data_IF_540106721995
#
_entry.id   IF_540106721995
#
_cell.length_a   1.000
_cell.length_b   1.000
_cell.length_c   1.000
_cell.angle_alpha   90.00
_cell.angle_beta   90.00
_cell.angle_gamma   90.00
#
_symmetry.space_group_name_H-M   'P 1'
#
loop_
_entity.id
_entity.type
_entity.pdbx_description
1 polymer ?
#
# COMPACT_ATOMS: atom_id res chain seq x y z
N UNK A 1 -10.13 19.50 -1.52
CA UNK A 1 -11.12 18.24 -1.34
C UNK A 1 -11.52 17.54 0.07
N UNK A 2 -12.55 17.52 0.37
CA UNK A 2 -12.83 16.58 1.54
C UNK A 2 -12.75 15.20 1.15
N UNK A 3 -12.13 14.44 2.36
CA UNK A 3 -11.59 13.02 2.20
C UNK A 3 -12.87 12.38 1.24
N UNK A 4 -14.46 11.96 2.18
CA UNK A 4 -15.10 11.54 1.75
C UNK A 4 -15.53 12.22 0.08
N UNK A 5 -15.59 13.26 -0.68
CA UNK A 5 -15.57 13.51 -1.80
C UNK A 5 -14.03 12.75 -2.73
N UNK A 6 -13.26 12.48 -2.12
CA UNK A 6 -12.26 11.77 -2.85
C UNK A 6 -12.49 10.35 -2.86
N UNK A 7 -12.91 9.94 -1.92
CA UNK A 7 -13.17 8.59 -2.16
C UNK A 7 -14.16 7.75 -2.61
N UNK A 8 -15.21 9.07 -2.59
CA UNK A 8 -16.27 8.91 -3.81
C UNK A 8 -16.09 8.95 -5.08
N UNK A 9 -15.15 10.26 -5.79
CA UNK A 9 -14.64 9.77 -6.62
C UNK A 9 -13.70 8.40 -7.35
N UNK A 10 -12.74 8.48 -6.37
CA UNK A 10 -12.06 7.14 -6.45
C UNK A 10 -12.91 5.85 -6.73
N UNK A 11 -13.74 5.79 -5.95
CA UNK A 11 -14.66 4.50 -6.08
C UNK A 11 -15.70 4.41 -7.30
N UNK A 12 -15.67 5.75 -7.81
CA UNK A 12 -16.38 5.77 -9.41
C UNK A 12 -15.37 5.79 -10.48
N UNK A 13 -14.03 6.08 -10.63
CA UNK A 13 -12.96 5.53 -11.72
C UNK A 13 -12.83 4.37 -11.61
N UNK A 14 -12.56 3.57 -10.36
CA UNK A 14 -12.38 2.02 -9.92
C UNK A 14 -13.23 1.40 -11.00
N UNK A 15 -15.00 2.17 -10.44
CA UNK A 15 -15.74 0.79 -11.00
C UNK A 15 -16.04 0.95 -12.47
N UNK A 16 -16.39 2.33 -13.09
CA UNK A 16 -16.32 2.74 -14.66
C UNK A 16 -14.89 1.72 -15.45
N UNK A 17 -13.71 2.07 -14.86
CA UNK A 17 -12.33 1.45 -15.17
C UNK A 17 -12.52 -0.36 -15.35
N UNK A 18 -13.68 -0.73 -15.05
CA UNK A 18 -14.00 -2.37 -14.86
C UNK A 18 -13.24 -3.06 -13.85
N UNK A 19 -12.55 -2.42 -12.89
CA UNK A 19 -12.27 -3.13 -11.87
C UNK A 19 -13.17 -4.19 -10.81
N UNK A 20 -14.13 -3.46 -10.70
CA UNK A 20 -15.67 -3.93 -9.63
C UNK A 20 -15.62 -5.23 -10.41
N UNK A 21 -15.84 -5.68 -11.82
CA UNK A 21 -16.29 -7.18 -12.00
C UNK A 21 -15.57 -8.04 -12.75
N UNK A 22 -13.87 -7.83 -12.77
CA UNK A 22 -12.82 -8.20 -13.82
C UNK A 22 -12.67 -9.66 -12.82
N UNK A 23 -13.00 -10.61 -13.23
CA UNK A 23 -11.91 -11.86 -13.02
C UNK A 23 -10.35 -11.78 -13.02
N UNK A 24 -9.70 -10.52 -13.81
CA UNK A 24 -8.21 -10.09 -13.18
C UNK A 24 -7.89 -9.79 -11.60
N UNK A 25 -7.17 -9.86 -11.89
CA UNK A 25 -6.39 -9.73 -10.81
C UNK A 25 -5.50 -11.12 -9.98
N UNK A 26 -4.88 -10.81 -8.52
CA UNK A 26 -4.28 -11.78 -8.10
C UNK A 26 -4.89 -12.90 -7.06
N UNK A 27 -4.57 -14.13 -6.63
CA UNK A 27 -5.61 -14.36 -5.43
C UNK A 27 -4.42 -14.15 -4.69
N UNK A 28 -5.15 -13.49 -3.47
CA UNK A 28 -4.43 -13.44 -1.92
C UNK A 28 -5.38 -14.06 -1.22
N UNK A 29 -4.95 -14.49 -0.27
CA UNK A 29 -5.38 -15.78 0.39
C UNK A 29 -7.46 -16.50 0.24
N UNK A 30 -7.07 -16.89 -0.98
CA UNK A 30 -8.55 -17.84 -1.55
C UNK A 30 -9.48 -16.28 -2.34
N UNK A 31 -9.34 -15.09 -2.28
CA UNK A 31 -9.86 -13.42 -2.71
C UNK A 31 -9.24 -13.46 -3.74
N UNK A 32 -9.63 -13.23 -4.86
CA UNK A 32 -9.24 -12.42 -6.12
C UNK A 32 -8.54 -11.22 -6.04
N UNK A 33 -8.24 -10.15 -6.01
CA UNK A 33 -7.96 -9.10 -5.36
C UNK A 33 -6.69 -8.22 -6.76
N UNK A 34 -7.52 -7.47 -7.26
CA UNK A 34 -6.92 -6.31 -8.21
C UNK A 34 -6.80 -5.08 -8.37
N UNK A 35 -7.03 -4.53 -6.64
CA UNK A 35 -6.18 -3.24 -6.11
C UNK A 35 -6.61 -3.46 -4.74
N UNK A 36 -5.70 -2.54 -4.33
CA UNK A 36 -5.70 -2.15 -2.75
C UNK A 36 -5.42 -0.30 -2.78
N UNK A 37 -6.61 -0.08 -1.79
CA UNK A 37 -6.56 1.72 -1.71
C UNK A 37 -6.43 1.92 -0.40
N UNK A 38 -5.49 2.89 -0.34
CA UNK A 38 -5.28 3.55 1.00
C UNK A 38 -5.08 5.30 0.55
N UNK A 39 -5.36 6.01 1.55
CA UNK A 39 -6.14 7.22 1.37
C UNK A 39 -6.26 7.45 -0.01
N UNK A 40 -5.45 7.90 -0.66
CA UNK A 40 -5.04 8.89 -2.40
C UNK A 40 -3.89 7.90 -3.14
N UNK A 41 -3.47 6.84 -2.44
CA UNK A 41 -2.80 6.06 -3.04
C UNK A 41 -3.51 4.62 -3.59
N UNK A 42 -3.16 4.20 -4.29
CA UNK A 42 -3.74 3.09 -5.04
C UNK A 42 -2.40 2.24 -6.28
N UNK A 43 -2.66 0.74 -5.47
CA UNK A 43 -2.14 -0.16 -6.54
C UNK A 43 -2.92 -1.10 -7.06
N UNK A 44 -2.99 -1.80 -8.36
CA UNK A 44 -2.81 -1.89 -9.53
C UNK A 44 -2.68 -3.29 -9.53
N UNK A 45 -3.11 -4.49 -9.55
CA UNK A 45 -2.71 -6.15 -8.87
C UNK A 45 -3.22 -6.78 -10.02
N UNK A 46 -1.85 -7.08 -11.43
CA UNK A 46 -2.49 -8.04 -12.37
C UNK A 46 -1.80 -8.96 -12.81
N UNK A 47 -1.97 -10.30 -13.44
CA UNK A 47 -0.89 -11.10 -13.98
C UNK A 47 -0.22 -11.09 -15.32
N UNK A 48 -0.77 -9.98 -16.32
CA UNK A 48 -0.38 -9.65 -17.43
C UNK A 48 -0.27 -8.08 -17.74
N UNK A 49 1.16 -7.97 -18.59
CA UNK A 49 1.54 -6.62 -18.77
C UNK A 49 0.76 -6.04 -19.51
N UNK A 50 -0.15 -6.45 -20.58
CA UNK A 50 -0.83 -6.13 -21.79
C UNK A 50 -2.52 -5.30 -20.82
N UNK A 51 -2.45 -6.32 -19.88
CA UNK A 51 -4.00 -6.37 -19.22
C UNK A 51 -3.97 -4.84 -17.96
N UNK A 52 -2.51 -5.10 -17.89
CA UNK A 52 -2.28 -3.57 -16.45
C UNK A 52 -2.16 -2.63 -17.22
N UNK A 53 -1.79 -2.41 -18.72
CA UNK A 53 -1.71 -1.26 -19.63
C UNK A 53 -2.85 -0.63 -19.62
N UNK A 54 -3.55 -1.93 -20.45
CA UNK A 54 -5.28 -1.29 -20.66
C UNK A 54 -5.98 -0.83 -19.33
N UNK A 55 -5.63 -1.74 -18.54
CA UNK A 55 -6.56 -1.05 -16.91
C UNK A 55 -5.87 0.40 -16.53
N UNK A 56 -4.88 0.61 -16.97
CA UNK A 56 -3.94 2.04 -16.18
C UNK A 56 -4.39 3.17 -17.54
N UNK A 57 -4.48 2.78 -19.04
CA UNK A 57 -5.30 3.65 -19.67
C UNK A 57 -6.97 4.41 -19.05
N UNK A 58 -7.28 3.20 -18.60
CA UNK A 58 -9.11 3.29 -18.53
C UNK A 58 -8.97 4.02 -17.16
N UNK A 59 -8.15 3.89 -16.25
CA UNK A 59 -8.22 4.61 -14.82
C UNK A 59 -7.75 6.29 -15.30
N UNK A 60 -6.98 6.49 -16.17
CA UNK A 60 -6.44 7.82 -16.85
C UNK A 60 -7.56 8.31 -17.27
N UNK A 61 -8.34 7.63 -17.99
CA UNK A 61 -9.47 8.60 -18.77
C UNK A 61 -10.35 8.42 -18.00
N UNK A 62 -10.86 7.54 -17.06
CA UNK A 62 -12.06 8.26 -16.24
C UNK A 62 -11.35 9.50 -15.24
N UNK A 63 -10.32 9.20 -14.61
CA UNK A 63 -9.83 10.29 -13.59
C UNK A 63 -9.99 11.72 -14.45
N UNK A 64 -9.67 11.86 -15.61
CA UNK A 64 -9.43 12.85 -16.33
C UNK A 64 -11.05 13.35 -16.61
N UNK A 65 -12.24 12.65 -16.88
CA UNK A 65 -13.48 12.74 -16.82
C UNK A 65 -13.62 13.39 -15.07
N UNK A 66 -13.16 13.73 -14.03
CA UNK A 66 -13.71 14.15 -12.77
C UNK A 66 -12.10 14.70 -12.76
N UNK A 67 -11.60 15.33 -13.17
CA UNK A 67 -10.90 16.58 -13.28
C UNK A 67 -9.68 15.90 -12.17
N UNK A 68 -9.50 14.66 -12.09
CA UNK A 68 -8.49 14.21 -11.19
C UNK A 68 -7.13 13.79 -12.56
N UNK A 69 -6.00 14.11 -11.96
CA UNK A 69 -4.86 14.13 -12.82
C UNK A 69 -3.90 13.09 -12.18
N UNK A 70 -3.79 11.50 -12.78
CA UNK A 70 -2.75 10.19 -12.51
C UNK A 70 -1.44 10.96 -12.25
N UNK A 71 -0.77 11.18 -10.97
CA UNK A 71 0.89 11.22 -11.03
C UNK A 71 1.63 10.72 -11.54
N UNK A 72 2.07 10.74 -12.73
CA UNK A 72 3.00 9.53 -13.10
C UNK A 72 3.88 9.45 -12.98
N UNK A 73 4.80 10.76 -12.19
CA UNK A 73 5.86 10.72 -11.55
C UNK A 73 6.14 10.38 -10.47
N UNK A 74 5.18 10.18 -9.56
CA UNK A 74 4.95 9.24 -8.14
C UNK A 74 4.16 7.95 -8.69
N UNK A 75 4.29 7.19 -10.01
CA UNK A 75 3.43 6.02 -10.54
C UNK A 75 4.38 5.37 -10.68
N UNK A 76 4.66 3.92 -10.35
CA UNK A 76 5.48 2.72 -10.12
C UNK A 76 5.23 1.48 -10.62
N UNK A 77 5.87 0.65 -11.14
CA UNK A 77 5.23 -0.32 -11.98
C UNK A 77 6.34 -1.46 -11.30
N UNK A 78 6.07 -2.46 -10.00
CA UNK A 78 6.76 -3.66 -10.20
C UNK A 78 6.45 -4.90 -10.47
N UNK A 79 7.64 -5.63 -10.60
CA UNK A 79 6.62 -6.99 -11.69
C UNK A 79 7.94 -7.94 -10.98
N UNK A 80 7.60 -9.14 -10.89
CA UNK A 80 8.41 -10.52 -10.46
C UNK A 80 9.32 -10.78 -10.77
N UNK A 81 8.97 -10.72 -12.30
CA UNK A 81 9.36 -11.12 -13.18
C UNK A 81 10.70 -9.55 -13.87
N UNK A 82 12.29 -9.72 -14.51
CA UNK A 82 12.63 -8.70 -15.05
C UNK A 82 11.48 -7.93 -16.19
N UNK A 83 11.64 -6.74 -16.11
CA UNK A 83 10.93 -5.50 -16.94
C UNK A 83 12.03 -4.68 -17.25
N UNK A 84 12.19 -5.15 -18.63
CA UNK A 84 13.84 -3.83 -18.79
C UNK A 84 13.21 -2.91 -19.15
N UNK A 85 11.77 -2.62 -19.81
CA UNK A 85 11.37 -1.25 -19.76
C UNK A 85 9.68 -1.10 -19.73
N UNK A 86 9.12 -0.04 -19.00
CA UNK A 86 7.79 0.50 -19.25
C UNK A 86 7.22 1.33 -19.95
N UNK A 87 6.84 1.11 -21.02
CA UNK A 87 6.88 2.84 -22.01
C UNK A 87 5.43 2.55 -22.02
N UNK A 88 4.09 3.24 -21.74
CA UNK A 88 2.89 3.98 -21.96
C UNK A 88 2.95 4.95 -23.33
N UNK A 89 1.90 4.93 -23.39
CA UNK A 89 1.86 5.72 -24.91
C UNK A 89 2.41 7.29 -25.12
N UNK A 90 2.40 7.47 -24.00
CA UNK A 90 2.37 8.95 -23.06
C UNK A 90 3.74 9.18 -22.67
N UNK A 91 4.32 8.31 -20.84
CA UNK A 91 5.27 8.61 -20.60
C UNK A 91 5.81 7.28 -20.31
N UNK A 92 7.30 7.36 -19.55
CA UNK A 92 7.93 6.48 -19.29
C UNK A 92 7.79 5.99 -17.54
N UNK A 93 6.90 4.69 -17.26
CA UNK A 93 7.26 4.75 -16.01
C UNK A 93 8.44 4.07 -15.38
N UNK A 94 8.66 4.58 -14.19
CA UNK A 94 9.17 4.04 -13.25
C UNK A 94 9.40 2.40 -12.69
N UNK A 95 10.29 1.75 -13.08
CA UNK A 95 10.08 0.49 -13.00
C UNK A 95 10.87 -0.16 -11.47
N UNK A 96 10.51 -0.28 -10.60
CA UNK A 96 10.91 -0.77 -9.11
C UNK A 96 11.18 -1.75 -8.30
N UNK A 97 12.09 -2.56 -7.83
CA UNK A 97 12.14 -4.14 -7.11
C UNK A 97 11.22 -3.76 -6.14
N UNK A 98 10.60 -2.32 -5.24
CA UNK A 98 10.45 -2.25 -3.89
C UNK A 98 9.69 -1.18 -3.75
N UNK A 99 8.74 -1.21 -3.11
CA UNK A 99 7.75 0.18 -2.87
C UNK A 99 7.21 0.14 -1.37
N UNK A 100 6.80 1.61 -0.88
CA UNK A 100 6.02 1.42 0.17
C UNK A 100 4.52 1.62 0.13
N UNK A 101 3.56 0.45 0.61
CA UNK A 101 2.33 0.86 0.15
C UNK A 101 1.50 0.90 1.98
N UNK A 102 0.91 1.31 2.58
CA UNK A 102 0.19 2.06 3.47
C UNK A 102 1.36 1.29 4.85
N UNK A 103 2.67 1.85 4.91
CA UNK A 103 3.35 1.94 5.57
C UNK A 103 4.24 0.58 5.41
N UNK A 104 3.96 -0.09 5.08
CA UNK A 104 4.71 -1.43 4.50
C UNK A 104 5.49 -1.49 3.55
N UNK A 105 6.87 -2.22 3.39
CA UNK A 105 7.80 -2.70 2.42
C UNK A 105 7.31 -3.78 1.84
N UNK A 106 6.89 -3.57 0.31
CA UNK A 106 6.12 -4.50 -0.80
C UNK A 106 7.63 -4.95 -1.45
N UNK A 107 7.87 -6.27 -1.64
CA UNK A 107 9.07 -6.59 -2.45
C UNK A 107 8.87 -7.37 -3.80
N UNK A 108 9.29 -7.32 -5.11
CA UNK A 108 9.13 -8.01 -6.07
C UNK A 108 9.10 -9.31 -6.20
N UNK A 109 9.94 -10.01 -5.00
CA UNK A 109 10.68 -11.30 -4.84
C UNK A 109 9.63 -11.84 -3.68
N UNK A 110 9.08 -11.18 -3.28
CA UNK A 110 7.52 -11.53 -2.10
C UNK A 110 8.27 -11.81 -0.85
N UNK A 111 9.41 -11.65 -1.00
CA UNK A 111 10.38 -11.71 0.24
C UNK A 111 9.89 -10.62 1.48
N UNK A 112 9.21 -11.24 2.18
CA UNK A 112 8.63 -10.25 3.54
C UNK A 112 10.27 -9.80 4.57
N UNK A 113 10.93 -10.78 4.57
CA UNK A 113 12.16 -10.49 5.83
C UNK A 113 12.80 -9.53 5.97
N UNK A 114 12.59 -8.47 4.84
CA UNK A 114 13.13 -6.96 4.99
C UNK A 114 12.15 -6.17 5.66
N UNK A 115 11.18 -6.34 5.89
CA UNK A 115 10.02 -5.93 6.20
C UNK A 115 9.57 -6.33 7.98
N UNK A 116 10.04 -7.26 7.96
CA UNK A 116 9.85 -7.77 9.36
C UNK A 116 10.88 -7.51 10.23
N UNK A 117 12.31 -7.56 9.44
CA UNK A 117 13.34 -6.84 10.42
C UNK A 117 13.50 -5.14 10.24
N UNK A 118 12.72 -4.21 8.81
CA UNK A 118 12.53 -2.95 9.56
C UNK A 118 11.22 -2.78 10.86
N UNK A 119 10.28 -3.55 10.64
CA UNK A 119 9.36 -3.26 12.03
C UNK A 119 9.98 -3.70 13.43
N UNK A 120 10.75 -4.32 13.19
CA UNK A 120 11.88 -4.87 14.54
C UNK A 120 11.96 -4.03 14.82
N UNK A 121 13.32 -2.85 13.89
CA UNK A 121 14.50 -2.08 14.16
C UNK A 121 13.30 -1.22 14.74
N UNK A 122 12.32 -0.74 14.16
CA UNK A 122 11.70 0.28 14.52
C UNK A 122 10.60 0.17 15.89
N UNK A 123 10.19 -0.91 15.65
CA UNK A 123 9.62 -1.89 17.53
C UNK A 123 10.88 -0.80 18.84
N UNK A 124 12.34 -1.93 18.50
CA UNK A 124 13.22 -1.64 19.50
C UNK A 124 13.32 0.35 19.81
N UNK A 125 13.59 1.14 18.72
CA UNK A 125 13.67 2.53 18.67
C UNK A 125 12.26 3.03 19.77
N UNK A 126 11.49 2.42 19.51
CA UNK A 126 10.00 3.08 19.99
C UNK A 126 10.45 2.63 21.60
N UNK A 127 10.87 0.90 21.82
CA UNK A 127 11.30 0.60 23.21
C UNK A 127 12.57 1.40 23.97
N UNK A 128 12.98 2.02 22.82
CA UNK A 128 14.14 2.63 23.69
C UNK A 128 13.82 3.81 24.00
N UNK A 129 13.19 4.63 23.35
CA UNK A 129 12.52 5.69 23.73
C UNK A 129 11.13 5.82 24.99
N UNK A 130 11.31 4.75 25.21
CA UNK A 130 10.23 4.31 26.52
C UNK A 130 10.64 4.29 27.82
N UNK A 131 12.63 4.04 27.68
CA UNK A 131 12.96 3.20 28.38
C UNK A 131 13.17 3.80 30.31
N UNK A 132 13.29 5.63 29.62
CA UNK A 132 13.07 5.94 31.36
C UNK A 132 11.77 5.77 31.79
N UNK A 133 10.59 5.67 31.06
CA UNK A 133 9.82 5.57 31.76
C UNK A 133 9.64 4.19 32.18
N UNK A 134 9.75 2.53 31.45
CA UNK A 134 9.86 1.66 32.06
C UNK A 134 10.77 1.25 33.20
N UNK A 135 11.65 2.39 33.37
CA UNK A 135 12.58 1.90 34.63
C UNK A 135 12.50 2.98 35.63
N UNK A 136 11.33 3.95 35.69
CA UNK A 136 10.27 4.93 36.77
C UNK A 136 9.54 3.49 37.56
N UNK A 137 10.20 3.66 38.92
CA UNK A 137 9.62 3.00 39.96
C UNK A 137 7.67 3.70 40.29
N UNK A 138 8.04 4.69 39.70
CA UNK A 138 6.71 5.60 40.13
C UNK A 138 5.29 5.37 39.64
N UNK A 139 6.08 4.64 38.11
CA UNK A 139 4.48 3.87 37.07
C UNK A 139 4.67 2.45 37.27
N UNK A 140 3.56 2.52 37.68
CA UNK A 140 2.80 1.06 37.98
C UNK A 140 2.76 -0.20 36.64
N UNK A 141 3.22 -1.00 36.79
CA UNK A 141 2.97 -2.17 35.94
C UNK A 141 2.30 -2.16 34.69
N UNK A 142 0.38 -2.25 35.52
CA UNK A 142 -0.68 -2.31 34.56
C UNK A 142 -0.25 -1.22 33.67
N UNK A 143 -0.07 0.26 34.28
CA UNK A 143 0.55 1.62 32.89
C UNK A 143 1.67 1.43 32.37
N UNK A 144 2.55 0.54 32.63
CA UNK A 144 3.51 0.25 31.39
C UNK A 144 3.22 -0.81 30.62
N UNK A 145 2.39 -1.69 30.85
CA UNK A 145 1.57 -2.50 29.89
C UNK A 145 0.58 -1.97 29.18
N UNK A 146 0.08 -1.09 29.62
CA UNK A 146 -0.93 -0.06 28.77
C UNK A 146 -0.52 0.93 27.93
N UNK A 147 1.14 0.95 28.10
CA UNK A 147 1.57 1.93 27.06
C UNK A 147 1.83 1.23 25.91
N UNK A 148 2.65 -0.31 26.52
CA UNK A 148 3.26 -1.22 25.18
C UNK A 148 1.79 -1.37 24.24
N UNK A 149 0.86 -1.63 24.95
CA UNK A 149 0.13 -1.98 23.95
C UNK A 149 -0.81 -0.72 23.15
N UNK A 150 -0.46 0.79 23.87
CA UNK A 150 -0.41 1.37 22.58
C UNK A 150 0.12 1.94 22.18
N UNK A 151 1.80 1.96 22.35
CA UNK A 151 2.78 2.49 21.18
C UNK A 151 3.42 1.56 20.48
N UNK A 152 3.68 0.30 21.34
CA UNK A 152 4.68 -0.72 20.48
C UNK A 152 3.41 -1.87 19.52
N UNK A 153 2.93 -2.32 20.11
CA UNK A 153 2.03 -3.40 19.40
C UNK A 153 1.51 -2.71 17.92
N UNK A 154 1.00 -1.31 17.48
CA UNK A 154 0.40 -0.56 16.54
C UNK A 154 1.65 -0.81 15.50
N UNK A 155 2.99 -0.30 15.79
CA UNK A 155 3.73 -0.47 15.01
C UNK A 155 4.64 -1.75 14.68
N UNK A 156 4.22 -3.10 15.28
CA UNK A 156 4.27 -4.19 14.82
C UNK A 156 2.87 -4.88 14.14
N UNK A 157 1.56 -4.30 14.40
CA UNK A 157 0.93 -5.16 14.06
C UNK A 157 -0.26 -4.07 12.55
N UNK A 158 0.47 -3.27 12.24
CA UNK A 158 -0.39 -2.04 11.09
C UNK A 158 -0.89 -2.33 10.42
N UNK A 159 -0.06 -3.80 10.00
CA UNK A 159 -0.98 -4.78 8.51
C UNK A 159 -1.91 -5.41 8.61
N UNK A 160 -2.23 -5.52 9.55
CA UNK A 160 -3.78 -6.62 9.75
C UNK A 160 -5.21 -6.11 9.55
N UNK A 161 -5.31 -4.35 9.20
CA UNK A 161 -6.38 -3.86 8.90
C UNK A 161 -6.48 -3.43 7.53
N UNK A 162 -6.01 -3.83 6.94
CA UNK A 162 -6.43 -4.00 5.17
C UNK A 162 -6.71 -4.86 4.77
N UNK A 163 -8.04 -5.29 5.23
CA UNK A 163 -8.93 -6.28 4.39
C UNK A 163 -9.96 -7.04 5.62
N UNK A 164 -10.44 -5.48 5.86
CA UNK A 164 -12.03 -6.03 5.57
C UNK A 164 -12.98 -5.00 4.67
#
# INVERSE_FOLDING_TARGET
MSHFLFNFYAEYIMRNSGLGETQAGIKVARRNTNNLRYTDDTTLMIESKEELKSLLMKVKEESEKVCLNLNIQKTKIMASSPITSWQTDWETVETVSDFIFGGSKITADGDCSHEIKRRLFLRKKVMTNLDSIFKSRDITLPTKVRLVKAMVFPVVIMDVKVGQ
#
